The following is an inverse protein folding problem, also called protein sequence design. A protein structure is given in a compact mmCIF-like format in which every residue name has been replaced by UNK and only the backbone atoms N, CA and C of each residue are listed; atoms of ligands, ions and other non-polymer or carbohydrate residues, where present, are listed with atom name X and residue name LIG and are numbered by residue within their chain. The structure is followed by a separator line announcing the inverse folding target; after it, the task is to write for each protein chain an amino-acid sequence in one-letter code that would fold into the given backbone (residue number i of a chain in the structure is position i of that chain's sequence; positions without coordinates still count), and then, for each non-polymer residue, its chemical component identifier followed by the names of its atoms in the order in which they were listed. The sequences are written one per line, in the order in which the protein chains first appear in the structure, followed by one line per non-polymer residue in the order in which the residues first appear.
data_IF_415252242514
#
_entry.id   IF_415252242514
#
_cell.length_a   1.000
_cell.length_b   1.000
_cell.length_c   1.000
_cell.angle_alpha   90.00
_cell.angle_beta   90.00
_cell.angle_gamma   90.00
#
_symmetry.space_group_name_H-M   'P 1'
#
loop_
_entity.id
_entity.type
_entity.pdbx_description
1 polymer ?
#
# COMPACT_ATOMS: atom_id res chain seq x y z
N UNK A 1 35.18 46.49 27.94
CA UNK A 1 34.14 45.72 29.06
C UNK A 1 33.13 44.89 27.76
N UNK A 2 33.48 43.97 27.49
CA UNK A 2 33.17 42.96 26.60
C UNK A 2 31.71 42.39 26.67
N UNK A 3 30.81 42.55 25.94
CA UNK A 3 30.06 41.75 25.85
C UNK A 3 29.28 40.81 25.12
N UNK A 4 29.61 39.27 24.99
CA UNK A 4 29.29 38.31 23.96
C UNK A 4 27.66 38.09 24.56
N UNK A 5 26.72 38.10 23.67
CA UNK A 5 25.49 37.59 23.86
C UNK A 5 25.64 36.11 23.30
N UNK A 6 25.46 35.30 24.00
CA UNK A 6 24.73 33.62 24.14
C UNK A 6 23.55 33.61 23.51
N UNK A 7 23.22 33.34 21.98
CA UNK A 7 21.66 32.81 22.00
C UNK A 7 21.51 31.82 22.07
N UNK A 8 20.49 31.30 23.31
CA UNK A 8 20.53 30.19 23.26
C UNK A 8 19.19 29.40 22.47
N UNK A 9 19.59 28.78 21.65
CA UNK A 9 18.98 28.51 20.46
C UNK A 9 17.67 27.21 21.26
N UNK A 10 16.34 27.35 21.50
CA UNK A 10 15.59 26.31 22.13
C UNK A 10 15.25 25.57 20.99
N UNK A 11 15.44 24.22 20.78
CA UNK A 11 15.09 23.55 20.29
C UNK A 11 14.03 22.63 20.48
N UNK A 12 12.85 22.69 20.59
CA UNK A 12 11.83 22.42 20.26
C UNK A 12 11.53 20.99 20.23
N UNK A 13 11.66 19.74 20.89
CA UNK A 13 11.67 18.75 20.74
C UNK A 13 10.63 18.33 19.74
N UNK A 14 9.46 19.08 18.76
CA UNK A 14 9.13 18.43 17.63
C UNK A 14 8.80 16.69 17.72
N UNK A 15 7.84 15.99 18.47
CA UNK A 15 8.32 14.43 18.16
C UNK A 15 8.12 14.40 16.40
N UNK A 16 9.37 14.52 15.83
CA UNK A 16 9.51 13.89 14.52
C UNK A 16 9.72 12.73 14.96
N UNK A 17 8.83 11.45 14.26
CA UNK A 17 8.89 10.32 13.98
C UNK A 17 10.10 10.24 13.12
N UNK A 18 10.76 8.66 13.52
CA UNK A 18 11.97 8.35 13.01
C UNK A 18 11.67 7.71 11.47
N UNK A 19 12.61 7.57 10.23
CA UNK A 19 12.78 7.39 8.80
C UNK A 19 11.99 8.31 8.42
N UNK A 20 11.95 8.29 6.77
CA UNK A 20 11.97 9.20 5.87
C UNK A 20 10.45 9.69 5.89
N UNK A 21 10.42 11.19 5.61
CA UNK A 21 9.18 11.55 5.38
C UNK A 21 7.69 11.59 4.73
N UNK A 22 6.68 11.18 5.30
CA UNK A 22 5.83 9.86 4.79
C UNK A 22 5.34 10.22 3.05
N UNK A 23 5.10 9.25 2.36
CA UNK A 23 4.61 9.59 1.32
C UNK A 23 3.68 9.94 0.65
N UNK A 24 2.87 11.11 0.24
CA UNK A 24 1.48 11.68 -0.23
C UNK A 24 0.83 10.52 -1.25
N UNK A 25 -0.39 10.00 -0.68
CA UNK A 25 -1.36 9.50 -1.30
C UNK A 25 -2.29 10.53 -2.28
N UNK A 26 -2.39 11.52 -1.94
CA UNK A 26 -3.24 12.49 -2.04
C UNK A 26 -4.86 11.63 -2.51
N UNK A 27 -5.88 11.97 -3.10
CA UNK A 27 -7.21 10.91 -3.28
C UNK A 27 -7.25 9.74 -3.19
N UNK A 28 -5.69 9.24 -3.86
CA UNK A 28 -5.62 7.31 -3.61
C UNK A 28 -6.09 6.75 -2.49
N UNK A 29 -5.74 7.61 -1.09
CA UNK A 29 -5.47 7.29 0.19
C UNK A 29 -6.97 7.34 0.79
N UNK A 30 -8.24 7.47 -0.22
CA UNK A 30 -9.52 7.04 0.25
C UNK A 30 -10.00 5.40 -0.37
N UNK A 31 -9.38 4.72 -1.06
CA UNK A 31 -9.22 3.44 -1.63
C UNK A 31 -8.87 2.27 -0.82
N UNK A 32 -9.52 1.68 -0.25
CA UNK A 32 -8.86 0.33 -0.26
C UNK A 32 -7.81 -0.39 -1.38
N UNK A 33 -8.95 -0.31 -2.09
CA UNK A 33 -7.62 -0.98 -3.50
C UNK A 33 -7.69 -0.08 -4.80
N UNK A 34 -7.26 0.35 -5.75
CA UNK A 34 -7.01 1.19 -6.59
C UNK A 34 -6.34 0.36 -7.76
N UNK A 35 -6.82 0.42 -8.90
CA UNK A 35 -5.71 -0.15 -10.28
C UNK A 35 -6.10 0.40 -11.29
N UNK A 36 -5.80 0.16 -12.79
CA UNK A 36 -5.65 0.62 -13.56
C UNK A 36 -6.96 -0.56 -14.56
N UNK A 37 -6.16 -1.68 -15.13
CA UNK A 37 -6.72 -2.70 -16.08
C UNK A 37 -7.41 -3.45 -15.46
N UNK A 38 -7.71 -3.61 -13.98
CA UNK A 38 -8.59 -4.87 -13.65
C UNK A 38 -8.53 -5.22 -12.12
N UNK A 39 -9.89 -5.51 -11.56
CA UNK A 39 -9.98 -6.16 -10.07
C UNK A 39 -10.82 -7.01 -10.11
N UNK A 40 -10.10 -8.23 -9.77
CA UNK A 40 -11.01 -9.44 -9.35
C UNK A 40 -10.95 -9.95 -8.30
N UNK A 41 -11.89 -10.77 -8.27
CA UNK A 41 -11.85 -12.06 -6.77
C UNK A 41 -13.01 -13.29 -7.48
N UNK A 42 -11.69 -13.91 -6.83
CA UNK A 42 -12.36 -15.55 -6.48
C UNK A 42 -13.38 -15.72 -5.13
N UNK A 43 -14.75 -15.26 -5.34
CA UNK A 43 -15.37 -15.32 -3.83
C UNK A 43 -15.20 -16.24 -2.57
N UNK A 44 -15.59 -15.70 -1.35
CA UNK A 44 -16.12 -14.50 -1.04
C UNK A 44 -14.84 -13.94 -0.17
N UNK A 45 -14.44 -12.63 -1.05
CA UNK A 45 -13.67 -11.56 -0.42
C UNK A 45 -14.12 -10.82 0.92
N UNK A 46 -13.65 -9.89 2.09
CA UNK A 46 -14.15 -9.47 2.63
C UNK A 46 -12.97 -7.74 2.29
N UNK A 47 -13.52 -6.28 2.16
CA UNK A 47 -12.90 -5.69 1.67
C UNK A 47 -13.85 -4.51 2.88
N UNK A 48 -12.82 -3.64 3.36
CA UNK A 48 -13.37 -2.61 4.38
C UNK A 48 -12.63 -1.15 3.56
N UNK A 49 -13.45 -0.78 2.95
CA UNK A 49 -12.79 0.52 2.41
C UNK A 49 -13.56 0.33 0.58
N UNK A 50 -13.33 1.62 0.07
CA UNK A 50 -13.43 2.10 -1.71
C UNK A 50 -12.62 0.99 -2.29
N UNK A 51 -13.56 0.62 -3.57
CA UNK A 51 -12.23 0.02 -4.38
C UNK A 51 -12.41 0.70 -5.84
N UNK A 52 -11.22 1.14 -6.31
CA UNK A 52 -11.84 1.96 -7.61
C UNK A 52 -10.91 1.71 -8.98
N UNK A 53 -11.59 1.60 -10.41
CA UNK A 53 -10.73 1.23 -11.52
C UNK A 53 -10.83 2.14 -12.35
N UNK A 54 -9.93 2.55 -12.78
CA UNK A 54 -9.83 3.29 -14.05
C UNK A 54 -8.41 3.67 -14.71
N UNK A 55 -7.87 3.48 -15.88
CA UNK A 55 -9.33 4.10 -17.06
C UNK A 55 -10.31 3.00 -17.35
N UNK A 56 -9.98 1.38 -16.95
CA UNK A 56 -10.67 0.07 -17.10
C UNK A 56 -12.49 0.59 -16.85
N UNK A 57 -13.13 -0.12 -17.77
CA UNK A 57 -14.67 -0.05 -17.42
C UNK A 57 -14.82 -0.71 -16.00
N UNK A 58 -16.59 -0.72 -15.79
CA UNK A 58 -17.02 -1.59 -14.29
C UNK A 58 -16.73 -3.13 -14.69
N UNK A 59 -16.98 -3.42 -16.49
CA UNK A 59 -16.96 -4.77 -16.58
C UNK A 59 -15.66 -5.45 -16.25
N UNK A 60 -14.42 -5.07 -16.16
CA UNK A 60 -12.92 -5.97 -15.70
C UNK A 60 -12.93 -5.48 -13.95
N UNK A 61 -14.04 -5.27 -13.52
CA UNK A 61 -14.48 -5.15 -11.62
C UNK A 61 -15.04 -6.82 -11.92
N UNK A 62 -14.64 -7.89 -11.50
CA UNK A 62 -14.78 -9.23 -11.57
C UNK A 62 -15.31 -10.09 -10.76
N UNK A 63 -15.83 -11.21 -10.46
CA UNK A 63 -16.25 -11.57 -9.00
C UNK A 63 -17.18 -11.15 -8.34
N UNK A 64 -16.99 -9.93 -7.98
CA UNK A 64 -18.21 -9.12 -7.38
C UNK A 64 -19.49 -8.77 -7.21
N UNK A 65 -19.61 -9.19 -8.08
CA UNK A 65 -21.81 -9.76 -8.18
C UNK A 65 -22.42 -8.08 -8.02
N UNK A 66 -21.52 -7.21 -8.69
CA UNK A 66 -22.05 -5.68 -8.48
C UNK A 66 -23.18 -5.30 -8.70
N UNK A 67 -23.72 -4.45 -7.35
CA UNK A 67 -24.99 -3.84 -8.20
C UNK A 67 -25.09 -2.05 -8.14
N UNK A 68 -25.48 -1.78 -9.35
CA UNK A 68 -24.93 -0.08 -9.83
C UNK A 68 -26.08 0.60 -9.08
N UNK A 69 -25.95 1.54 -8.11
CA UNK A 69 -26.59 2.60 -7.67
C UNK A 69 -27.33 3.71 -9.04
N UNK A 70 -28.34 3.80 -8.05
CA UNK A 70 -29.72 4.28 -9.05
C UNK A 70 -29.21 5.33 -9.54
N UNK A 71 -28.32 6.56 -9.29
CA UNK A 71 -27.39 7.89 -9.82
C UNK A 71 -26.46 7.00 -11.01
N UNK A 72 -25.94 5.92 -10.73
CA UNK A 72 -24.84 5.45 -11.18
C UNK A 72 -23.56 5.83 -11.06
N UNK A 73 -23.49 6.52 -10.19
CA UNK A 73 -22.11 6.96 -9.90
C UNK A 73 -21.29 5.91 -9.20
N UNK A 74 -21.73 4.58 -8.42
CA UNK A 74 -20.77 3.95 -7.67
C UNK A 74 -21.85 2.58 -7.62
N UNK A 75 -20.78 1.21 -7.62
CA UNK A 75 -21.76 0.04 -7.41
C UNK A 75 -21.70 -0.29 -5.38
N UNK A 76 -22.18 -1.27 -5.38
CA UNK A 76 -22.15 -2.04 -4.17
C UNK A 76 -22.19 -3.53 -4.41
N UNK A 77 -21.35 -3.97 -3.50
CA UNK A 77 -21.01 -5.30 -3.30
C UNK A 77 -21.38 -6.34 -1.89
N UNK A 78 -21.90 -7.60 -1.41
CA UNK A 78 -21.85 -8.24 -0.18
C UNK A 78 -20.29 -8.20 0.36
N UNK A 79 -19.46 -8.28 -1.01
CA UNK A 79 -18.06 -8.23 0.02
C UNK A 79 -17.23 -6.78 -0.18
N UNK A 80 -17.77 -5.86 -0.28
CA UNK A 80 -17.52 -4.95 -0.22
C UNK A 80 -18.21 -3.95 1.34
N UNK A 81 -17.54 -3.32 2.66
CA UNK A 81 -18.28 -2.75 3.42
C UNK A 81 -17.32 -0.88 2.83
N UNK A 82 -17.97 -0.68 2.06
CA UNK A 82 -17.00 0.26 0.78
C UNK A 82 -18.31 0.56 -0.54
N UNK A 83 -17.78 1.32 -1.56
CA UNK A 83 -18.26 1.40 -2.88
C UNK A 83 -16.76 0.82 -3.31
N UNK A 84 -17.43 0.36 -4.89
CA UNK A 84 -16.72 0.39 -6.28
C UNK A 84 -17.01 1.12 -7.01
N UNK A 85 -16.35 2.04 -7.51
CA UNK A 85 -15.82 3.09 -8.45
C UNK A 85 -15.30 2.64 -9.70
N UNK A 86 -15.94 2.76 -11.11
CA UNK A 86 -15.32 2.28 -12.42
C UNK A 86 -15.14 3.83 -13.11
N UNK A 87 -14.31 4.08 -14.33
CA UNK A 87 -14.09 5.07 -14.86
C UNK A 87 -16.02 4.72 -16.38
N UNK A 88 -16.36 3.64 -15.91
CA UNK A 88 -17.66 4.20 -17.00
C UNK A 88 -18.55 4.11 -16.46
N UNK A 89 -18.43 4.97 -15.09
CA UNK A 89 -19.87 5.10 -14.52
C UNK A 89 -20.22 6.78 -14.62
N UNK A 90 -21.25 7.17 -14.00
CA UNK A 90 -21.77 8.99 -13.77
C UNK A 90 -20.78 9.44 -13.26
N UNK A 91 -20.92 11.13 -13.83
CA UNK A 91 -19.76 11.44 -13.82
C UNK A 91 -20.66 12.10 -11.83
N UNK A 92 -19.77 12.64 -11.18
CA UNK A 92 -18.65 12.76 -10.87
C UNK A 92 -17.37 11.71 -10.96
N UNK A 93 -17.57 10.27 -11.05
CA UNK A 93 -16.77 9.12 -10.54
C UNK A 93 -15.76 9.11 -11.61
N UNK A 94 -15.68 9.39 -12.89
CA UNK A 94 -14.97 9.60 -13.82
C UNK A 94 -13.80 10.61 -13.57
N UNK A 95 -13.87 11.96 -13.48
CA UNK A 95 -12.81 12.76 -13.12
C UNK A 95 -12.01 12.26 -11.61
N UNK A 96 -13.05 11.99 -10.96
CA UNK A 96 -12.63 11.61 -9.21
C UNK A 96 -11.42 10.29 -9.55
N UNK A 97 -11.95 9.64 -10.11
CA UNK A 97 -10.87 8.19 -10.61
C UNK A 97 -9.45 8.41 -11.51
N UNK A 98 -9.51 9.51 -11.80
CA UNK A 98 -8.57 10.14 -12.95
C UNK A 98 -7.46 10.80 -12.00
N UNK A 99 -7.73 11.80 -10.91
CA UNK A 99 -7.51 12.32 -10.43
C UNK A 99 -7.08 10.97 -9.34
N UNK A 100 -7.61 10.05 -8.65
CA UNK A 100 -6.91 9.28 -7.89
C UNK A 100 -5.52 8.46 -8.23
N UNK A 101 -5.76 7.79 -9.93
CA UNK A 101 -4.76 7.18 -10.45
C UNK A 101 -3.77 7.97 -10.83
N UNK A 102 -4.07 9.31 -11.10
CA UNK A 102 -2.66 10.32 -11.03
C UNK A 102 -2.01 10.43 -9.67
N UNK A 103 -2.91 10.25 -8.86
CA UNK A 103 -1.94 10.71 -7.34
C UNK A 103 -1.12 9.20 -6.88
N UNK A 104 -1.89 8.13 -7.41
CA UNK A 104 -0.70 6.77 -7.41
C UNK A 104 0.54 6.64 -7.97
N UNK A 105 0.41 7.36 -9.49
CA UNK A 105 1.82 7.52 -10.19
C UNK A 105 2.57 8.28 -9.16
N UNK A 106 1.94 9.66 -8.59
CA UNK A 106 2.63 10.69 -7.96
C UNK A 106 3.71 9.86 -6.88
N UNK A 107 2.47 9.30 -6.22
CA UNK A 107 2.93 8.42 -4.69
C UNK A 107 4.27 7.42 -4.89
N UNK A 108 4.10 6.56 -6.25
CA UNK A 108 4.87 5.42 -6.73
C UNK A 108 6.30 6.02 -6.94
N UNK A 109 6.06 7.51 -7.87
CA UNK A 109 7.36 8.07 -8.04
C UNK A 109 7.72 8.44 -7.04
N UNK A 110 7.05 9.32 -5.90
CA UNK A 110 7.50 10.03 -5.49
C UNK A 110 8.44 8.85 -4.27
N UNK A 111 7.75 7.81 -3.99
CA UNK A 111 8.22 6.66 -3.13
C UNK A 111 9.68 6.18 -3.68
N UNK A 112 9.67 5.66 -4.59
CA UNK A 112 10.81 4.84 -5.69
C UNK A 112 11.87 5.98 -5.86
N UNK A 113 11.51 7.35 -6.06
CA UNK A 113 12.66 8.17 -6.14
C UNK A 113 13.10 8.69 -4.86
N UNK A 114 13.08 8.54 -3.69
CA UNK A 114 13.90 8.21 -2.50
C UNK A 114 15.02 8.15 -2.30
N UNK A 115 16.37 8.98 -2.45
CA UNK A 115 17.60 8.89 -2.38
C UNK A 115 17.91 8.44 -1.17
N UNK A 116 19.57 8.22 -0.65
CA UNK A 116 20.43 7.68 0.04
C UNK A 116 19.54 7.30 1.41
N UNK A 117 19.20 5.83 0.81
CA UNK A 117 18.62 4.60 1.99
C UNK A 117 19.39 4.34 2.74
N UNK A 118 18.84 4.17 4.10
CA UNK A 118 19.55 4.01 5.30
C UNK A 118 20.32 2.52 4.89
N UNK A 119 19.39 1.49 4.48
CA UNK A 119 19.53 0.23 4.14
C UNK A 119 19.73 -0.18 2.64
N UNK A 120 20.62 -0.64 2.03
CA UNK A 120 20.75 -0.73 1.01
C UNK A 120 21.02 -3.07 1.07
N UNK A 121 20.15 -3.29 -0.27
CA UNK A 121 20.19 -4.82 -0.59
C UNK A 121 20.01 -5.68 0.99
N UNK A 122 19.79 -5.49 1.71
CA UNK A 122 19.32 -6.00 3.38
C UNK A 122 19.00 -7.09 3.03
N UNK A 123 20.15 -8.14 3.35
CA UNK A 123 19.76 -9.37 3.33
C UNK A 123 19.95 -10.38 2.12
N UNK A 124 20.34 -9.21 0.64
CA UNK A 124 20.13 -10.04 -0.18
C UNK A 124 18.96 -10.10 -0.80
N UNK A 125 17.69 -9.76 -0.53
CA UNK A 125 16.52 -9.21 -0.11
C UNK A 125 15.39 -10.76 0.57
N UNK A 126 15.76 -11.32 1.17
CA UNK A 126 16.10 -12.55 1.43
C UNK A 126 15.20 -12.27 3.56
N UNK A 127 14.58 -11.45 3.89
CA UNK A 127 13.94 -10.72 4.80
C UNK A 127 13.36 -11.24 5.76
N UNK A 128 13.34 -12.50 5.83
CA UNK A 128 12.58 -13.36 6.82
C UNK A 128 13.14 -13.63 8.10
N UNK A 129 12.57 -13.36 9.22
CA UNK A 129 13.23 -13.38 10.16
C UNK A 129 13.91 -12.08 11.31
N UNK A 130 14.20 -11.16 10.51
CA UNK A 130 14.52 -9.79 10.80
C UNK A 130 13.20 -8.98 11.16
N UNK A 131 13.99 -7.73 12.06
CA UNK A 131 13.40 -6.76 12.84
C UNK A 131 13.56 -5.50 12.07
N UNK A 132 12.66 -4.98 11.59
CA UNK A 132 13.35 -3.87 10.45
C UNK A 132 12.59 -2.19 11.49
N UNK A 133 13.48 -1.49 11.68
CA UNK A 133 13.64 -0.09 11.92
C UNK A 133 13.08 1.28 11.64
N UNK A 134 12.67 2.14 11.92
CA UNK A 134 11.93 2.79 10.63
C UNK A 134 13.61 3.35 9.98
N UNK A 135 13.04 3.77 8.51
CA UNK A 135 13.93 3.90 7.82
C UNK A 135 13.77 3.54 6.22
N UNK A 136 14.39 4.58 5.26
CA UNK A 136 14.36 4.35 3.83
C UNK A 136 15.20 3.02 3.37
N UNK A 137 14.70 1.69 2.99
CA UNK A 137 15.03 0.67 2.61
C UNK A 137 15.22 0.43 0.78
N UNK A 138 16.38 0.19 0.81
CA UNK A 138 16.22 -0.10 -1.02
C UNK A 138 16.95 -1.58 -1.44
N UNK A 139 16.11 -2.24 -2.67
CA UNK A 139 16.84 -3.32 -3.18
C UNK A 139 16.70 -3.26 -4.49
N UNK A 140 17.98 -3.45 -5.03
CA UNK A 140 18.46 -3.77 -6.61
C UNK A 140 17.58 -5.01 -7.37
N UNK A 141 16.76 -5.80 -6.75
CA UNK A 141 16.34 -7.29 -6.41
C UNK A 141 15.34 -7.41 -6.06
N UNK A 142 14.43 -8.35 -6.42
CA UNK A 142 13.39 -8.46 -5.28
C UNK A 142 13.45 -9.01 -4.29
N UNK A 143 12.15 -8.80 -3.21
CA UNK A 143 12.18 -9.21 -1.66
C UNK A 143 11.31 -10.27 -1.65
N UNK A 144 11.78 -11.33 -0.93
CA UNK A 144 11.15 -12.37 -0.03
C UNK A 144 11.26 -11.98 0.79
N UNK A 145 9.81 -12.86 1.68
CA UNK A 145 9.20 -13.17 3.29
C UNK A 145 9.13 -14.53 3.23
N UNK A 146 10.09 -15.42 2.90
CA UNK A 146 9.62 -16.99 3.42
C UNK A 146 9.67 -17.29 4.94
N UNK A 147 9.95 -16.42 5.76
CA UNK A 147 9.74 -16.67 6.99
C UNK A 147 8.89 -14.87 7.35
N UNK A 148 8.18 -15.14 8.60
CA UNK A 148 7.52 -13.47 9.01
C UNK A 148 8.73 -12.92 9.31
N UNK A 149 8.55 -11.69 9.25
CA UNK A 149 9.29 -10.34 9.35
C UNK A 149 8.75 -9.42 10.25
N UNK A 150 9.39 -8.69 10.87
CA UNK A 150 8.86 -7.49 12.22
C UNK A 150 9.30 -6.41 11.62
N UNK A 151 7.89 -4.99 11.72
CA UNK A 151 7.94 -3.88 11.78
C UNK A 151 8.55 -3.17 12.76
N UNK A 152 9.29 -2.66 13.42
CA UNK A 152 9.29 -2.20 15.27
C UNK A 152 9.50 -0.87 14.82
N UNK A 153 8.66 0.07 15.65
CA UNK A 153 8.82 1.58 15.80
C UNK A 153 7.52 2.63 16.67
N UNK A 154 7.50 3.29 16.86
CA UNK A 154 6.25 3.90 17.28
C UNK A 154 5.45 4.14 16.37
N UNK A 155 4.36 4.77 16.90
CA UNK A 155 3.11 5.23 16.08
C UNK A 155 3.34 6.55 14.77
N UNK A 156 4.66 7.07 15.17
CA UNK A 156 4.67 8.10 14.23
C UNK A 156 5.88 8.08 13.21
N UNK A 157 6.64 6.85 13.66
CA UNK A 157 7.85 6.70 12.93
C UNK A 157 7.23 5.98 11.54
N UNK A 158 8.12 5.81 10.29
CA UNK A 158 7.78 5.66 8.68
C UNK A 158 8.99 4.54 8.26
N UNK A 159 8.28 4.01 7.15
CA UNK A 159 8.94 3.02 6.27
C UNK A 159 8.83 3.21 5.08
N UNK A 160 9.79 3.18 3.96
CA UNK A 160 9.58 2.99 3.00
C UNK A 160 10.61 2.25 2.39
N UNK A 161 9.96 1.20 1.85
CA UNK A 161 10.47 -0.30 0.93
C UNK A 161 10.78 0.14 -0.09
N UNK A 162 11.88 0.18 -0.71
CA UNK A 162 12.09 0.23 -2.07
C UNK A 162 12.64 -0.81 -3.10
N UNK A 163 11.79 -1.61 -3.78
CA UNK A 163 12.00 -3.15 -4.59
C UNK A 163 11.84 -2.54 -5.92
N UNK A 164 13.60 -3.03 -6.43
CA UNK A 164 13.49 -3.13 -8.05
C UNK A 164 12.81 -4.35 -8.52
N UNK A 165 12.50 -5.25 -8.09
CA UNK A 165 12.17 -6.49 -8.40
C UNK A 165 10.64 -7.13 -7.89
N UNK A 166 10.15 -8.21 -7.77
CA UNK A 166 9.02 -8.55 -6.72
C UNK A 166 9.31 -8.77 -5.70
N UNK A 167 7.90 -8.70 -4.98
CA UNK A 167 7.45 -9.02 -3.46
C UNK A 167 7.00 -9.43 -3.32
N UNK A 168 7.84 -10.94 -2.48
CA UNK A 168 6.62 -12.21 -1.90
C UNK A 168 6.63 -12.62 -0.70
N UNK A 169 5.67 -12.63 -0.28
CA UNK A 169 5.16 -13.43 1.28
C UNK A 169 4.85 -14.73 0.97
N UNK A 170 5.73 -15.34 1.31
CA UNK A 170 5.18 -17.56 1.81
C UNK A 170 3.99 -17.75 2.31
N UNK A 171 3.22 -18.69 2.09
CA UNK A 171 2.03 -18.89 3.10
C UNK A 171 2.02 -19.50 4.30
N UNK A 172 1.26 -18.74 5.06
CA UNK A 172 1.10 -18.62 6.43
C UNK A 172 2.35 -17.64 6.93
N UNK A 173 2.72 -16.65 6.41
CA UNK A 173 3.70 -15.81 6.68
C UNK A 173 3.64 -14.59 7.43
N UNK A 174 3.81 -13.62 7.87
CA UNK A 174 3.36 -12.48 8.47
C UNK A 174 4.20 -11.27 8.15
N UNK A 175 3.97 -10.11 7.64
CA UNK A 175 4.23 -8.69 8.05
C UNK A 175 4.10 -8.59 9.13
N UNK A 176 4.53 -8.80 10.90
CA UNK A 176 3.91 -8.06 12.12
C UNK A 176 4.40 -6.68 12.56
N UNK A 177 3.59 -5.92 13.34
CA UNK A 177 4.16 -4.69 13.83
C UNK A 177 4.22 -4.65 15.08
N UNK A 178 5.05 -4.25 15.66
CA UNK A 178 5.55 -3.99 17.47
C UNK A 178 5.93 -2.42 17.43
N UNK A 179 5.85 -2.34 18.74
CA UNK A 179 6.12 -1.05 19.28
C UNK A 179 5.03 0.06 18.85
N UNK A 180 4.10 -0.01 17.78
CA UNK A 180 3.40 1.04 18.07
C UNK A 180 3.06 1.76 16.88
N UNK A 181 4.28 0.83 15.47
CA UNK A 181 4.11 0.85 14.50
C UNK A 181 3.01 1.07 13.69
N UNK A 182 2.34 2.06 12.47
CA UNK A 182 1.10 1.55 11.94
C UNK A 182 0.71 1.53 11.06
N UNK A 183 0.38 0.59 9.97
CA UNK A 183 0.13 0.25 8.71
C UNK A 183 -0.21 1.42 8.03
N UNK A 184 -0.54 2.36 8.13
CA UNK A 184 -0.85 3.90 7.37
C UNK A 184 0.37 4.60 7.13
N UNK A 185 1.50 4.19 8.12
CA UNK A 185 3.34 4.88 7.74
C UNK A 185 3.88 3.66 7.38
N UNK A 186 3.84 2.48 6.62
CA UNK A 186 4.75 2.03 5.94
C UNK A 186 4.30 1.81 4.43
N UNK A 187 5.26 1.80 3.55
CA UNK A 187 5.49 1.76 2.19
C UNK A 187 5.64 1.30 1.54
N UNK A 188 5.28 0.22 0.61
CA UNK A 188 6.46 -0.66 -0.37
C UNK A 188 6.16 -0.33 -1.52
N UNK A 189 6.84 0.26 -2.25
CA UNK A 189 7.18 0.49 -3.53
C UNK A 189 7.82 -0.47 -4.43
N UNK A 190 7.20 -1.24 -5.27
CA UNK A 190 7.60 -2.49 -5.86
C UNK A 190 7.41 -2.03 -7.12
N UNK A 191 8.77 -2.28 -8.34
CA UNK A 191 8.69 -2.28 -9.61
C UNK A 191 7.65 -3.25 -10.51
N UNK A 192 7.90 -4.30 -10.16
CA UNK A 192 7.55 -6.00 -10.27
C UNK A 192 5.77 -6.29 -9.59
N UNK A 193 5.64 -7.54 -10.27
CA UNK A 193 4.79 -8.01 -9.35
C UNK A 193 4.73 -8.60 -7.78
N UNK A 194 3.36 -8.25 -6.91
CA UNK A 194 3.13 -8.50 -5.94
C UNK A 194 2.35 -9.86 -5.30
N UNK A 195 3.21 -10.78 -4.41
CA UNK A 195 2.22 -12.12 -4.48
C UNK A 195 2.31 -12.26 -2.93
N UNK A 196 0.98 -12.65 -2.32
CA UNK A 196 0.92 -12.89 -0.98
C UNK A 196 0.50 -14.63 -0.98
N UNK A 197 1.16 -15.41 -0.50
CA UNK A 197 1.09 -16.44 -0.57
C UNK A 197 -0.74 -16.99 0.63
N UNK A 198 -0.83 -18.22 0.38
CA UNK A 198 -2.19 -18.02 0.99
C UNK A 198 -1.89 -18.01 2.63
N UNK A 199 -2.95 -17.80 3.83
CA UNK A 199 -3.05 -17.31 4.50
C UNK A 199 -1.77 -16.43 5.43
N UNK A 200 -1.52 -15.75 3.78
CA UNK A 200 -0.56 -14.69 4.40
C UNK A 200 -0.91 -13.49 5.62
N UNK A 201 -0.39 -13.14 6.43
CA UNK A 201 -0.80 -11.73 6.79
C UNK A 201 0.45 -10.43 6.51
N UNK A 202 -0.24 -9.49 5.90
CA UNK A 202 0.70 -8.00 5.77
C UNK A 202 -0.04 -6.68 6.02
N UNK A 203 0.62 -5.69 6.27
CA UNK A 203 0.63 -4.75 7.07
C UNK A 203 1.74 -3.67 5.69
N UNK A 204 0.50 -2.76 5.29
CA UNK A 204 1.11 -1.45 4.69
C UNK A 204 0.43 -1.01 3.84
N UNK A 205 0.73 0.34 2.95
CA UNK A 205 0.38 0.36 1.74
C UNK A 205 1.41 -0.22 0.49
N UNK A 206 0.73 -0.73 -0.30
CA UNK A 206 1.62 -1.26 -1.81
C UNK A 206 1.37 -0.45 -2.50
N UNK A 207 2.74 0.11 -3.43
CA UNK A 207 2.08 0.93 -4.56
C UNK A 207 3.41 0.45 -5.70
N UNK A 208 2.44 -0.89 -6.60
CA UNK A 208 2.96 -1.50 -7.75
C UNK A 208 2.69 -1.06 -9.17
N UNK A 209 3.54 -0.97 -9.47
CA UNK A 209 3.60 -0.95 -10.96
C UNK A 209 2.85 -1.73 -11.83
N UNK A 210 3.15 -3.05 -11.57
CA UNK A 210 2.67 -4.06 -12.02
C UNK A 210 1.41 -5.03 -11.50
N UNK A 211 1.00 -5.63 -11.70
CA UNK A 211 0.06 -6.47 -10.49
C UNK A 211 0.12 -7.16 -9.40
N UNK A 212 -0.59 -7.15 -8.50
CA UNK A 212 -0.94 -7.31 -6.94
C UNK A 212 -1.76 -8.36 -6.78
N UNK A 213 -1.30 -9.99 -6.38
CA UNK A 213 -2.17 -10.79 -6.37
C UNK A 213 -2.50 -11.43 -4.99
N UNK A 214 -3.42 -11.21 -4.32
CA UNK A 214 -3.93 -11.85 -2.89
C UNK A 214 -4.17 -13.80 -2.97
N UNK A 215 -3.50 -13.99 -2.62
CA UNK A 215 -4.09 -15.76 -3.03
C UNK A 215 -5.09 -16.02 -1.57
N UNK A 216 -5.48 -17.64 -1.87
CA UNK A 216 -6.59 -18.16 -1.01
C UNK A 216 -5.87 -17.73 0.25
N UNK A 217 -7.41 -16.82 1.29
CA UNK A 217 -7.28 -16.41 2.70
C UNK A 217 -6.43 -15.24 2.93
N UNK A 218 -5.33 -14.67 2.16
CA UNK A 218 -4.11 -13.93 2.61
C UNK A 218 -5.07 -12.73 3.04
N UNK A 219 -4.73 -12.21 4.19
CA UNK A 219 -5.21 -10.69 4.59
C UNK A 219 -3.78 -9.86 4.80
N UNK A 220 -4.67 -8.46 4.53
CA UNK A 220 -3.54 -7.20 4.69
C UNK A 220 -4.31 -6.13 5.09
N UNK A 221 -4.01 -5.22 6.62
CA UNK A 221 -3.75 -4.18 6.71
C UNK A 221 -3.19 -3.02 6.30
N UNK A 222 -4.05 -2.36 5.53
CA UNK A 222 -3.24 -1.52 4.28
C UNK A 222 -3.90 -0.92 3.15
N UNK A 223 -3.44 -0.93 1.86
CA UNK A 223 -3.93 -0.48 1.02
C UNK A 223 -3.54 -1.19 -0.35
N UNK A 224 -3.94 -1.24 -1.06
CA UNK A 224 -3.44 -1.97 -2.60
C UNK A 224 -3.76 -1.03 -4.08
N UNK A 225 -2.53 -0.11 -4.37
CA UNK A 225 -2.67 0.85 -5.33
C UNK A 225 -1.65 0.35 -6.36
N UNK A 226 -2.14 -0.21 -7.62
CA UNK A 226 -1.46 -1.29 -8.43
C UNK A 226 -1.91 -0.33 -9.90
N UNK A 227 -0.81 0.14 -10.56
CA UNK A 227 -0.81 0.35 -12.01
C UNK A 227 -1.36 -0.49 -13.18
N UNK A 228 -1.69 -1.76 -12.96
CA UNK A 228 -2.24 -2.62 -13.47
C UNK A 228 -3.42 -3.17 -13.00
N UNK A 229 -3.30 -4.70 -12.25
CA UNK A 229 -4.59 -5.26 -11.99
C UNK A 229 -4.21 -6.06 -10.58
N UNK A 230 -5.25 -5.95 -9.64
CA UNK A 230 -5.55 -6.41 -8.43
C UNK A 230 -6.71 -7.47 -8.64
N UNK A 231 -6.05 -8.94 -8.09
CA UNK A 231 -6.69 -10.43 -8.20
C UNK A 231 -6.45 -10.88 -6.43
N UNK A 232 -8.12 -11.12 -6.30
CA UNK A 232 -8.15 -11.86 -4.88
C UNK A 232 -8.72 -13.05 -5.13
N UNK A 233 -8.28 -13.96 -3.96
CA UNK A 233 -8.95 -15.00 -4.07
C UNK A 233 -9.07 -15.55 -2.10
N UNK A 234 -10.77 -15.37 -1.83
CA UNK A 234 -10.66 -15.04 -0.74
C UNK A 234 -10.74 -14.49 -0.03
N UNK A 235 -9.79 -13.26 -0.15
CA UNK A 235 -8.71 -12.44 0.38
C UNK A 235 -9.28 -11.13 1.55
N UNK A 236 -8.96 -10.86 2.70
CA UNK A 236 -9.00 -9.86 3.14
C UNK A 236 -8.82 -8.79 3.17
N UNK A 237 -8.96 -7.38 2.89
CA UNK A 237 -8.76 -6.24 2.89
C UNK A 237 -9.40 -5.27 3.65
N UNK A 238 -8.26 -4.70 4.70
CA UNK A 238 -8.31 -3.44 5.80
C UNK A 238 -7.93 -2.23 5.17
N UNK A 239 -9.07 -1.04 5.37
CA UNK A 239 -8.11 0.11 4.97
C UNK A 239 -7.70 0.31 6.36
N UNK A 240 -6.12 1.17 6.60
CA UNK A 240 -5.64 1.55 7.97
C UNK A 240 -6.29 3.16 8.10
#
# INVERSE_FOLDING_TARGET
MSSFAIAILVLSNSCLGAGPLAVPLGTAATFAILAESGISTVPSSAITGDIGLSPAASTFITGFTLTLSADGTYSTSSQITGHAYAASYTSPTPSTLTTAISDVLTAYNNASGRANPDYTNLDSGAIGGLTLAPGLYKWTSGVSIDSSVTISGSATDTWIFQIAGTLTIANGKSVTLSGGASPANIVWVVADAVTFGTTSTFNGIVLGATGITLNTGSTINGRLLAQTAVALQSATVTQP
#
